data_IF_998213496515
#
_entry.id   IF_998213496515
#
_cell.length_a   1.000
_cell.length_b   1.000
_cell.length_c   1.000
_cell.angle_alpha   90.00
_cell.angle_beta   90.00
_cell.angle_gamma   90.00
#
_symmetry.space_group_name_H-M   'P 1'
#
loop_
_entity.id
_entity.type
_entity.pdbx_description
1 polymer ?
#
# COMPACT_ATOMS: atom_id res chain seq x y z
N UNK A 1 25.35 15.15 6.59
CA UNK A 1 25.03 14.18 7.91
C UNK A 1 23.78 13.24 6.88
N UNK A 2 24.72 12.21 5.89
CA UNK A 2 23.98 11.09 4.92
C UNK A 2 22.38 10.42 5.82
N UNK A 3 21.45 9.90 5.19
CA UNK A 3 20.64 9.17 6.34
C UNK A 3 21.49 8.14 6.77
N UNK A 4 22.26 7.17 6.39
CA UNK A 4 22.81 6.70 6.97
C UNK A 4 24.01 6.43 8.21
N UNK A 5 24.30 8.08 8.47
CA UNK A 5 25.01 8.19 9.56
C UNK A 5 23.88 7.88 11.08
N UNK A 6 22.53 7.90 10.87
CA UNK A 6 22.19 7.84 11.97
C UNK A 6 22.29 6.70 12.81
N UNK A 7 22.60 7.16 13.64
CA UNK A 7 22.75 5.63 14.81
C UNK A 7 21.31 6.33 16.20
N UNK A 8 20.50 5.36 16.03
CA UNK A 8 19.69 5.09 17.20
C UNK A 8 19.75 5.16 18.54
N UNK A 9 18.93 6.06 19.30
CA UNK A 9 19.06 6.21 20.51
C UNK A 9 19.11 4.80 21.21
N UNK A 10 19.88 4.51 22.49
CA UNK A 10 19.46 3.83 23.18
C UNK A 10 17.83 3.63 23.94
N UNK A 11 17.44 2.57 23.64
CA UNK A 11 15.91 2.64 23.62
C UNK A 11 15.61 3.06 25.25
N UNK A 12 16.38 2.72 26.40
CA UNK A 12 16.44 3.05 27.52
C UNK A 12 16.38 4.42 28.15
N UNK A 13 16.86 4.79 27.28
CA UNK A 13 17.24 6.66 27.14
C UNK A 13 15.89 7.38 27.25
N UNK A 14 15.07 7.01 26.14
CA UNK A 14 13.37 7.63 26.26
C UNK A 14 13.09 7.74 27.72
N UNK A 15 12.94 5.98 28.38
CA UNK A 15 12.04 6.11 29.44
C UNK A 15 12.66 6.53 30.48
N UNK A 16 13.90 6.77 30.45
CA UNK A 16 15.05 7.69 31.57
C UNK A 16 14.33 9.09 31.38
N UNK A 17 14.69 9.80 30.04
CA UNK A 17 13.48 10.87 29.96
C UNK A 17 12.47 11.65 30.25
N UNK A 18 11.79 10.53 29.57
CA UNK A 18 10.43 10.38 30.00
C UNK A 18 9.83 10.33 31.30
N UNK A 19 10.58 9.83 32.33
CA UNK A 19 10.28 9.29 33.68
C UNK A 19 9.37 8.44 34.27
N UNK A 20 9.46 7.26 32.80
CA UNK A 20 8.86 6.03 33.07
C UNK A 20 9.46 4.61 33.26
N UNK A 21 10.81 4.97 33.86
CA UNK A 21 11.93 4.25 34.67
C UNK A 21 10.99 3.67 36.03
N UNK A 22 11.16 2.43 36.63
CA UNK A 22 11.07 2.21 37.75
C UNK A 22 12.30 3.27 38.61
N UNK A 23 11.85 3.10 39.94
CA UNK A 23 13.08 3.48 40.69
C UNK A 23 14.18 2.66 41.11
N UNK A 24 14.79 1.46 40.98
CA UNK A 24 15.75 0.79 40.88
C UNK A 24 15.77 1.00 39.38
N UNK A 25 15.43 1.17 38.55
CA UNK A 25 15.59 0.88 37.05
C UNK A 25 16.55 2.75 36.52
N UNK A 26 15.89 3.54 37.28
CA UNK A 26 16.03 5.00 36.97
C UNK A 26 18.00 5.13 38.08
N UNK A 27 17.96 4.53 39.35
CA UNK A 27 18.88 4.66 39.84
C UNK A 27 20.61 3.80 39.03
N UNK A 28 20.02 2.59 38.53
CA UNK A 28 20.98 1.99 37.43
C UNK A 28 21.41 2.40 36.44
N UNK A 29 20.48 3.42 35.85
CA UNK A 29 20.27 4.14 34.51
C UNK A 29 21.22 5.17 35.01
N UNK A 30 21.14 6.26 35.94
CA UNK A 30 22.17 7.09 36.44
C UNK A 30 23.40 6.66 36.63
N UNK A 31 23.69 5.34 37.35
CA UNK A 31 25.15 4.70 37.51
C UNK A 31 25.63 4.74 36.15
N UNK A 32 24.85 4.47 35.22
CA UNK A 32 25.34 3.57 33.48
C UNK A 32 26.06 5.52 32.66
N UNK A 33 25.23 6.51 32.94
CA UNK A 33 25.14 7.76 32.55
C UNK A 33 26.41 8.25 33.55
N UNK A 34 26.68 8.06 34.68
CA UNK A 34 28.09 8.85 35.51
C UNK A 34 29.46 8.38 34.15
N UNK A 35 29.04 6.69 34.23
CA UNK A 35 30.25 5.88 33.81
C UNK A 35 30.64 5.90 32.43
N UNK A 36 29.45 6.72 31.63
CA UNK A 36 29.30 6.88 29.82
C UNK A 36 29.02 8.57 29.74
N UNK A 37 30.04 9.51 29.62
CA UNK A 37 29.89 10.96 28.80
C UNK A 37 29.12 11.12 27.93
N UNK A 38 29.39 10.06 26.97
CA UNK A 38 28.40 10.31 25.33
C UNK A 38 27.10 9.84 25.91
N UNK A 39 26.85 8.88 26.65
CA UNK A 39 25.24 8.45 26.60
C UNK A 39 24.54 10.25 27.61
N UNK A 40 25.20 10.24 28.54
CA UNK A 40 25.02 11.66 29.18
C UNK A 40 24.45 13.42 27.85
N UNK A 41 25.39 13.18 27.53
CA UNK A 41 24.94 14.27 26.05
C UNK A 41 23.98 13.85 25.35
N UNK A 42 23.88 12.30 24.84
CA UNK A 42 22.56 12.28 24.34
C UNK A 42 21.06 12.23 25.36
N UNK A 43 21.36 12.25 26.65
CA UNK A 43 20.62 11.87 27.29
C UNK A 43 20.47 13.74 27.51
N UNK A 44 21.04 14.60 27.57
CA UNK A 44 20.95 16.14 27.81
C UNK A 44 20.27 16.81 26.48
N UNK A 45 21.05 16.42 24.84
CA UNK A 45 20.13 16.76 23.97
C UNK A 45 18.51 16.36 23.83
N UNK A 46 17.94 15.30 24.05
CA UNK A 46 16.79 14.47 24.06
C UNK A 46 16.05 15.60 25.37
N UNK A 47 16.48 15.68 26.20
CA UNK A 47 15.84 16.03 27.50
C UNK A 47 15.51 17.81 27.01
N UNK A 48 16.38 18.48 26.44
CA UNK A 48 16.49 19.80 25.48
C UNK A 48 15.47 20.12 24.71
N UNK A 49 15.38 18.81 23.52
CA UNK A 49 14.83 18.45 22.15
C UNK A 49 13.34 18.70 23.11
N UNK A 50 12.76 17.47 24.25
CA UNK A 50 11.64 17.71 24.43
C UNK A 50 11.54 18.71 25.40
N UNK A 51 11.73 19.52 25.98
CA UNK A 51 11.74 20.35 26.48
C UNK A 51 11.15 21.82 25.84
N UNK A 52 11.78 21.90 24.19
CA UNK A 52 11.55 23.01 23.16
C UNK A 52 10.13 22.58 22.61
N UNK A 53 9.79 21.17 22.60
CA UNK A 53 8.46 20.58 22.32
C UNK A 53 7.48 21.16 23.46
N UNK A 54 7.72 20.91 24.46
CA UNK A 54 6.70 21.64 25.93
C UNK A 54 6.68 22.68 25.56
N UNK A 55 7.32 24.02 25.04
CA UNK A 55 7.32 25.36 24.64
C UNK A 55 6.43 25.42 23.49
N UNK A 56 5.94 24.36 22.90
CA UNK A 56 5.46 25.03 21.75
C UNK A 56 4.10 25.55 22.12
N UNK A 57 2.92 26.35 21.52
CA UNK A 57 1.94 26.83 22.03
C UNK A 57 0.84 25.79 22.16
N UNK A 58 0.01 24.95 23.18
CA UNK A 58 -1.05 24.22 23.28
C UNK A 58 -2.30 24.59 22.89
N UNK A 59 -2.51 24.23 21.64
CA UNK A 59 -3.53 24.91 21.04
C UNK A 59 -4.87 23.68 21.81
N UNK A 60 -5.87 24.41 21.93
CA UNK A 60 -7.43 24.15 22.53
C UNK A 60 -7.59 23.76 21.04
N UNK A 61 -7.89 22.23 21.40
CA UNK A 61 -8.43 20.83 20.66
C UNK A 61 -10.27 22.02 20.00
N UNK A 62 -10.35 21.77 18.60
CA UNK A 62 -11.54 22.18 17.95
C UNK A 62 -12.46 21.43 18.66
N UNK A 63 -13.82 21.96 18.71
CA UNK A 63 -15.35 21.57 19.19
C UNK A 63 -15.34 20.33 19.00
N UNK A 64 -16.04 18.70 19.12
CA UNK A 64 -15.75 17.34 18.63
C UNK A 64 -14.47 16.67 17.80
N UNK A 65 -13.55 17.10 18.56
CA UNK A 65 -12.31 16.88 17.84
C UNK A 65 -12.22 15.45 19.01
N UNK A 66 -12.52 15.25 20.06
CA UNK A 66 -12.68 14.52 20.93
C UNK A 66 -13.81 13.32 20.65
N UNK A 67 -14.96 13.48 19.71
CA UNK A 67 -15.46 12.91 19.56
C UNK A 67 -15.52 12.47 18.38
N UNK A 68 -14.74 12.88 17.17
CA UNK A 68 -13.80 12.11 15.97
C UNK A 68 -13.06 11.00 16.52
N UNK A 69 -12.16 11.24 17.42
CA UNK A 69 -11.16 10.91 18.02
C UNK A 69 -11.27 9.60 18.37
N UNK A 70 -12.37 9.71 19.46
CA UNK A 70 -13.13 8.28 20.15
C UNK A 70 -14.44 7.58 18.34
N UNK A 71 -14.83 8.43 17.78
CA UNK A 71 -15.04 7.59 16.68
C UNK A 71 -14.76 6.75 15.85
N UNK A 72 -13.16 7.78 15.50
CA UNK A 72 -12.31 6.35 14.61
C UNK A 72 -11.55 5.53 15.34
N UNK A 73 -11.41 5.76 17.14
CA UNK A 73 -10.71 4.66 17.94
C UNK A 73 -11.79 3.83 17.93
N UNK A 74 -13.38 3.87 18.06
CA UNK A 74 -14.19 2.94 17.82
C UNK A 74 -14.58 2.21 16.49
N UNK A 75 -14.15 2.50 14.94
CA UNK A 75 -14.32 2.36 13.78
C UNK A 75 -13.05 1.06 13.50
N UNK A 76 -12.31 1.95 14.11
CA UNK A 76 -10.63 0.86 14.09
C UNK A 76 -11.05 -0.63 15.26
N UNK A 77 -11.10 0.06 16.31
CA UNK A 77 -11.48 -1.58 16.96
C UNK A 77 -13.18 -2.10 16.75
N UNK A 78 -14.04 -1.69 15.87
CA UNK A 78 -15.05 -1.87 15.00
C UNK A 78 -14.73 -3.38 13.94
N UNK A 79 -13.57 -2.66 13.62
CA UNK A 79 -12.54 -3.20 11.98
C UNK A 79 -12.23 -4.63 12.89
N UNK A 80 -11.14 -3.76 13.84
CA UNK A 80 -10.48 -5.02 14.61
C UNK A 80 -11.31 -6.15 15.63
N UNK A 81 -12.19 -5.69 15.60
CA UNK A 81 -13.29 -6.57 16.21
C UNK A 81 -13.79 -7.59 15.17
N UNK A 82 -14.27 -7.15 13.80
CA UNK A 82 -14.84 -8.03 12.83
C UNK A 82 -13.68 -8.59 12.39
N UNK A 83 -12.25 -7.85 12.58
CA UNK A 83 -11.35 -9.21 12.24
C UNK A 83 -11.05 -10.07 13.13
N UNK A 84 -11.26 -10.02 14.25
CA UNK A 84 -10.90 -11.03 15.55
C UNK A 84 -12.15 -11.82 15.89
N UNK A 85 -13.41 -11.30 15.09
CA UNK A 85 -14.27 -12.62 15.25
C UNK A 85 -14.43 -13.51 14.04
N UNK A 86 -13.70 -12.90 12.87
CA UNK A 86 -13.20 -14.10 11.49
C UNK A 86 -12.30 -14.99 11.73
N UNK A 87 -11.19 -14.34 13.50
CA UNK A 87 -10.30 -15.30 13.36
C UNK A 87 -11.04 -16.03 15.10
N UNK A 88 -12.11 -15.92 15.52
CA UNK A 88 -12.60 -16.41 16.73
C UNK A 88 -12.61 -18.14 16.69
N UNK A 89 -12.53 -19.16 15.45
CA UNK A 89 -12.86 -20.26 15.43
C UNK A 89 -11.52 -20.78 16.57
N UNK A 90 -11.90 -21.62 17.54
CA UNK A 90 -11.38 -21.78 18.34
C UNK A 90 -9.34 -22.12 18.09
N UNK A 91 -8.64 -21.74 18.55
CA UNK A 91 -6.75 -22.10 18.74
C UNK A 91 -6.27 -22.34 19.68
N UNK A 92 -5.39 -23.28 20.35
CA UNK A 92 -5.18 -23.47 22.01
C UNK A 92 -3.94 -21.91 22.64
N UNK A 93 -4.48 -21.72 23.28
CA UNK A 93 -3.58 -20.42 24.16
C UNK A 93 -2.78 -20.47 24.53
N UNK A 94 -1.99 -21.20 24.21
CA UNK A 94 0.03 -21.41 24.61
C UNK A 94 0.62 -20.26 23.72
N UNK A 95 0.42 -19.97 22.65
CA UNK A 95 1.25 -18.41 22.02
C UNK A 95 1.28 -17.45 22.37
N UNK A 96 0.38 -17.05 23.33
CA UNK A 96 0.69 -15.35 23.34
C UNK A 96 1.68 -14.37 24.50
N UNK A 97 3.02 -15.56 24.99
CA UNK A 97 3.46 -14.51 25.83
C UNK A 97 4.69 -13.87 25.13
N UNK A 98 4.57 -13.86 24.22
CA UNK A 98 6.38 -13.13 23.51
C UNK A 98 6.38 -11.55 22.69
N UNK A 99 5.27 -11.27 22.06
CA UNK A 99 5.13 -10.16 21.74
C UNK A 99 4.82 -9.07 20.91
N UNK A 100 4.14 -8.96 22.73
CA UNK A 100 3.13 -7.45 22.81
C UNK A 100 4.47 -6.08 23.44
N UNK A 101 5.37 -5.80 22.71
CA UNK A 101 6.33 -4.76 23.17
C UNK A 101 6.81 -4.04 22.22
N UNK A 102 6.94 -3.91 20.97
CA UNK A 102 7.49 -3.30 19.75
C UNK A 102 6.63 -2.67 19.00
N UNK A 103 5.10 -2.93 18.57
CA UNK A 103 4.14 -2.39 17.65
C UNK A 103 3.83 -1.48 17.64
N UNK A 104 3.97 -0.36 18.57
CA UNK A 104 2.88 0.79 18.80
C UNK A 104 4.24 1.76 18.41
N UNK A 105 5.34 1.74 18.07
CA UNK A 105 5.83 3.22 18.13
C UNK A 105 6.25 3.33 16.75
N UNK A 106 6.47 2.10 15.56
CA UNK A 106 6.21 2.67 14.30
C UNK A 106 5.26 3.25 13.53
N UNK A 107 3.69 3.09 14.15
CA UNK A 107 2.46 3.53 13.54
C UNK A 107 2.39 5.40 13.55
N UNK A 108 2.73 5.65 14.54
CA UNK A 108 3.36 7.37 14.83
C UNK A 108 4.08 7.80 13.74
N UNK A 109 5.14 7.38 13.31
CA UNK A 109 5.87 8.18 12.68
C UNK A 109 5.73 7.69 11.24
N UNK A 110 4.86 6.87 10.76
CA UNK A 110 4.81 6.95 9.07
C UNK A 110 3.31 8.05 8.57
N UNK A 111 2.77 8.25 9.88
CA UNK A 111 1.79 9.51 10.29
C UNK A 111 2.38 10.47 10.05
N UNK A 112 3.66 10.91 10.22
CA UNK A 112 4.83 12.38 10.13
C UNK A 112 4.71 12.22 9.27
N UNK A 113 5.49 11.29 8.52
CA UNK A 113 6.24 11.53 7.25
C UNK A 113 5.09 11.57 5.80
N UNK A 114 4.12 10.94 6.01
CA UNK A 114 3.08 10.99 4.99
C UNK A 114 2.30 12.46 5.58
N UNK A 115 3.02 13.80 5.00
CA UNK A 115 1.78 15.03 5.48
C UNK A 115 0.94 15.37 4.69
N UNK A 116 -0.03 15.16 4.97
CA UNK A 116 -1.25 14.94 4.41
C UNK A 116 -1.45 17.03 4.52
N UNK A 117 -0.62 17.65 3.98
CA UNK A 117 -1.07 19.00 4.21
C UNK A 117 -2.67 19.77 3.55
N UNK A 118 -3.54 19.71 4.27
CA UNK A 118 -4.75 21.37 3.71
C UNK A 118 -6.02 20.47 4.40
N UNK A 119 -6.46 19.97 5.45
CA UNK A 119 -7.36 19.31 6.07
C UNK A 119 -7.68 20.78 7.15
N UNK A 120 -7.38 21.94 7.09
CA UNK A 120 -8.44 22.89 8.06
C UNK A 120 -8.67 23.93 7.10
N UNK A 121 -9.64 23.82 6.09
CA UNK A 121 -10.01 25.54 6.10
C UNK A 121 -11.82 25.17 6.39
N UNK A 122 -12.59 25.59 7.18
CA UNK A 122 -13.81 25.64 7.35
C UNK A 122 -14.54 27.26 6.61
N UNK A 123 -15.56 26.79 5.60
CA UNK A 123 -16.03 27.74 5.28
C UNK A 123 -17.40 27.97 6.30
N UNK A 124 -17.73 28.94 6.90
CA UNK A 124 -18.55 29.83 7.13
C UNK A 124 -18.18 31.29 7.78
N UNK A 125 -19.45 32.45 7.35
CA UNK A 125 -19.32 33.30 7.61
C UNK A 125 -19.36 33.66 8.85
N UNK A 126 -18.45 33.82 9.35
CA UNK A 126 -18.61 35.08 10.80
C UNK A 126 -18.41 36.13 10.44
N UNK A 127 -19.23 37.48 10.48
CA UNK A 127 -18.97 38.48 10.35
C UNK A 127 -18.52 39.24 11.94
N UNK A 128 -17.09 39.68 11.90
CA UNK A 128 -16.39 39.99 12.66
C UNK A 128 -15.30 41.23 12.06
N UNK A 129 -16.21 42.65 12.06
CA UNK A 129 -15.52 43.61 11.85
C UNK A 129 -14.62 43.52 13.30
N UNK A 130 -13.22 44.15 13.34
CA UNK A 130 -12.53 44.51 14.29
C UNK A 130 -11.99 43.72 15.31
N UNK A 131 -10.23 43.40 15.56
CA UNK A 131 -9.47 44.20 15.28
C UNK A 131 -8.08 42.98 14.63
N UNK A 132 -7.15 43.79 13.41
CA UNK A 132 -6.17 43.64 13.28
C UNK A 132 -4.82 42.82 14.04
N UNK A 133 -4.55 42.25 13.05
CA UNK A 133 -3.40 40.97 13.39
C UNK A 133 -2.99 39.79 12.77
N UNK A 134 -3.28 40.14 11.19
CA UNK A 134 -3.12 39.03 10.13
C UNK A 134 -1.70 38.21 10.07
N UNK A 135 -2.05 36.99 11.05
CA UNK A 135 -1.30 35.95 10.52
C UNK A 135 -1.58 34.91 9.97
N UNK A 136 -1.96 35.52 8.69
CA UNK A 136 -2.42 34.18 7.22
C UNK A 136 -0.97 33.46 7.31
N UNK A 137 -1.86 32.24 8.61
CA UNK A 137 -0.99 30.61 8.00
C UNK A 137 -1.05 30.34 6.75
N UNK A 138 0.30 30.74 6.46
CA UNK A 138 0.17 30.63 4.60
C UNK A 138 -0.20 28.61 4.38
N UNK A 139 -0.83 28.11 4.25
CA UNK A 139 -1.35 27.30 3.70
C UNK A 139 -0.73 26.30 2.52
N UNK A 140 0.31 25.70 2.75
CA UNK A 140 0.72 25.30 1.71
C UNK A 140 0.05 24.59 0.25
N UNK A 141 -0.06 25.72 -0.44
CA UNK A 141 -1.04 24.49 -1.23
C UNK A 141 0.28 23.76 -2.04
N UNK A 142 -0.03 22.13 -2.17
CA UNK A 142 0.54 21.10 -3.27
C UNK A 142 0.64 21.68 -4.44
N UNK A 143 1.60 21.64 -5.04
CA UNK A 143 2.40 21.53 -6.30
C UNK A 143 1.98 20.48 -6.81
N UNK A 144 1.44 20.90 -8.59
CA UNK A 144 1.41 19.35 -8.99
C UNK A 144 2.84 18.86 -9.13
N UNK A 145 3.92 19.29 -8.86
CA UNK A 145 5.48 18.01 -8.53
C UNK A 145 5.03 17.21 -7.57
N UNK A 146 4.31 17.44 -6.52
CA UNK A 146 3.86 16.99 -5.07
C UNK A 146 2.57 15.86 -5.32
N UNK A 147 1.97 16.26 -6.19
CA UNK A 147 1.23 15.05 -6.37
C UNK A 147 1.16 13.99 -7.58
N UNK A 148 2.41 14.36 -8.61
CA UNK A 148 2.38 13.71 -9.78
C UNK A 148 3.42 12.15 -9.44
N UNK A 149 3.86 12.15 -8.04
CA UNK A 149 3.83 10.75 -7.74
C UNK A 149 2.51 10.00 -6.90
N UNK A 150 2.27 10.49 -6.84
CA UNK A 150 0.93 10.01 -6.21
C UNK A 150 0.10 9.44 -7.18
N UNK A 151 -0.40 10.36 -7.91
CA UNK A 151 -1.43 10.37 -9.28
C UNK A 151 -0.49 8.97 -10.34
N UNK A 152 0.91 9.21 -10.32
CA UNK A 152 1.68 8.03 -10.85
C UNK A 152 1.03 7.09 -10.17
N UNK A 153 1.73 6.81 -9.42
CA UNK A 153 0.98 5.16 -8.20
C UNK A 153 -0.71 4.87 -8.69
N UNK A 154 -1.19 6.01 -8.63
CA UNK A 154 -2.36 5.44 -8.75
C UNK A 154 -2.99 5.24 -10.04
N UNK A 155 -2.35 5.45 -11.26
CA UNK A 155 -2.64 5.21 -12.38
C UNK A 155 -1.71 4.15 -12.65
N UNK A 156 -0.45 3.25 -11.76
CA UNK A 156 -0.38 2.04 -12.25
C UNK A 156 -1.31 1.26 -11.25
N UNK A 157 -1.86 1.69 -10.22
CA UNK A 157 -2.78 0.45 -9.19
C UNK A 157 -3.89 0.22 -10.47
N UNK A 158 -4.40 1.55 -10.89
CA UNK A 158 -5.95 1.22 -12.35
C UNK A 158 -5.49 -0.24 -13.41
N UNK A 159 -3.72 0.56 -14.10
CA UNK A 159 -3.80 -0.31 -14.73
C UNK A 159 -3.36 -2.06 -14.38
N UNK A 160 -2.82 -2.07 -12.74
CA UNK A 160 -2.72 -3.09 -12.11
C UNK A 160 -4.00 -3.92 -12.76
N UNK A 161 -5.02 -3.09 -11.89
CA UNK A 161 -6.54 -3.70 -12.21
C UNK A 161 -6.75 -4.23 -13.10
N UNK A 162 -6.83 -3.37 -14.46
CA UNK A 162 -7.23 -3.53 -15.52
C UNK A 162 -6.45 -5.01 -15.98
N UNK A 163 -5.60 -5.08 -16.14
CA UNK A 163 -4.63 -6.40 -16.56
C UNK A 163 -5.15 -7.10 -15.44
N UNK A 164 -5.19 -7.43 -14.80
CA UNK A 164 -5.73 -8.52 -13.73
C UNK A 164 -7.23 -9.52 -14.06
N UNK A 165 -8.04 -7.86 -13.97
CA UNK A 165 -9.80 -8.12 -13.93
C UNK A 165 -9.53 -8.69 -15.59
N UNK A 166 -8.84 -8.51 -16.81
CA UNK A 166 -8.99 -8.96 -17.86
C UNK A 166 -8.34 -10.30 -18.10
N UNK A 167 -7.53 -10.92 -17.46
CA UNK A 167 -7.13 -11.79 -17.01
C UNK A 167 -7.94 -12.97 -16.27
N UNK A 168 -8.84 -12.28 -15.17
CA UNK A 168 -9.45 -13.17 -14.77
C UNK A 168 -10.67 -14.35 -15.30
N UNK A 169 -10.14 -14.83 -16.07
CA UNK A 169 -11.11 -15.31 -16.81
C UNK A 169 -11.18 -17.11 -16.18
N UNK A 170 -12.34 -17.59 -15.43
CA UNK A 170 -12.12 -18.88 -13.99
C UNK A 170 -13.76 -19.07 -14.27
N UNK A 171 -13.34 -20.60 -14.85
CA UNK A 171 -14.72 -21.27 -15.15
C UNK A 171 -15.97 -21.36 -14.23
N UNK A 172 -15.52 -20.89 -12.59
CA UNK A 172 -16.33 -20.68 -11.64
C UNK A 172 -17.03 -19.22 -11.82
N UNK A 173 -18.19 -18.50 -12.05
CA UNK A 173 -18.67 -17.62 -11.97
C UNK A 173 -18.65 -16.83 -10.29
N UNK A 174 -18.59 -17.41 -9.29
CA UNK A 174 -18.20 -17.43 -8.18
C UNK A 174 -16.93 -16.76 -8.00
N UNK A 175 -16.48 -17.46 -8.19
CA UNK A 175 -14.76 -16.99 -8.07
C UNK A 175 -14.24 -16.06 -8.59
N UNK A 176 -14.84 -16.12 -9.81
CA UNK A 176 -14.52 -14.60 -11.08
C UNK A 176 -14.73 -13.41 -10.44
N UNK A 177 -16.23 -13.69 -9.71
CA UNK A 177 -16.95 -12.67 -8.71
C UNK A 177 -16.05 -12.36 -7.43
N UNK A 178 -15.40 -13.20 -6.66
CA UNK A 178 -14.71 -12.98 -5.43
C UNK A 178 -13.31 -12.50 -5.90
N UNK A 179 -12.49 -13.02 -7.10
CA UNK A 179 -11.36 -12.58 -7.54
C UNK A 179 -11.66 -10.51 -7.86
N UNK A 180 -12.32 -10.14 -8.89
CA UNK A 180 -13.24 -9.22 -9.10
C UNK A 180 -12.71 -8.09 -7.81
N UNK A 181 -13.84 -8.75 -6.83
CA UNK A 181 -13.86 -7.76 -5.55
C UNK A 181 -13.00 -7.92 -4.89
N UNK A 182 -11.86 -8.66 -4.98
CA UNK A 182 -10.30 -8.72 -4.31
C UNK A 182 -9.29 -7.80 -4.87
N UNK A 183 -9.47 -7.33 -6.48
CA UNK A 183 -9.38 -6.78 -7.28
C UNK A 183 -9.63 -5.01 -6.52
N UNK A 184 -10.68 -4.80 -7.08
CA UNK A 184 -11.03 -3.74 -6.44
C UNK A 184 -10.30 -3.29 -4.99
N UNK A 185 -10.72 -4.24 -4.06
CA UNK A 185 -10.36 -4.19 -2.44
C UNK A 185 -9.11 -3.60 -2.67
N UNK A 186 -7.81 -4.19 -2.82
CA UNK A 186 -6.81 -4.21 -2.98
C UNK A 186 -5.97 -3.18 -3.42
N UNK A 187 -6.92 -2.39 -4.83
CA UNK A 187 -6.27 -1.38 -5.46
C UNK A 187 -6.44 0.10 -5.15
N UNK A 188 -7.72 -0.10 -3.67
CA UNK A 188 -8.14 0.99 -2.93
C UNK A 188 -8.37 2.05 -3.95
N UNK A 189 -8.48 2.48 -5.23
CA UNK A 189 -8.49 2.99 -5.76
C UNK A 189 -9.91 4.36 -5.63
N UNK A 190 -10.97 3.59 -4.90
CA UNK A 190 -12.46 4.61 -5.00
C UNK A 190 -11.74 5.25 -3.92
N UNK A 191 -11.28 4.80 -2.58
CA UNK A 191 -10.55 5.66 -1.84
C UNK A 191 -9.65 6.73 -2.02
N UNK A 192 -8.44 6.45 -2.89
CA UNK A 192 -7.50 6.98 -2.99
C UNK A 192 -7.86 8.07 -4.26
N UNK A 193 -9.38 8.20 -5.15
CA UNK A 193 -9.70 9.31 -5.90
C UNK A 193 -10.30 9.50 -5.32
N UNK A 194 -11.14 9.94 -4.27
CA UNK A 194 -11.82 10.41 -3.39
C UNK A 194 -10.64 11.78 -3.02
N UNK A 195 -10.22 10.93 -2.40
CA UNK A 195 -8.76 12.05 -1.68
C UNK A 195 -8.11 12.68 -3.06
N UNK A 196 -7.60 12.19 -4.12
CA UNK A 196 -6.85 12.71 -5.36
C UNK A 196 -8.03 14.20 -5.73
N UNK A 197 -9.40 13.84 -5.75
CA UNK A 197 -10.16 15.03 -5.93
C UNK A 197 -10.09 16.04 -5.14
N UNK A 198 -9.74 16.05 -4.07
CA UNK A 198 -9.84 17.17 -2.74
C UNK A 198 -8.61 17.65 -2.88
N UNK A 199 -7.35 16.65 -3.32
CA UNK A 199 -5.85 17.20 -3.32
C UNK A 199 -5.75 18.22 -5.00
N UNK A 200 -6.31 17.91 -5.86
CA UNK A 200 -6.09 18.89 -7.39
C UNK A 200 -6.86 19.73 -7.21
N UNK A 201 -7.90 20.02 -6.18
CA UNK A 201 -9.10 21.43 -6.25
C UNK A 201 -8.27 22.22 -6.25
N UNK A 202 -6.92 22.33 -5.73
CA UNK A 202 -5.64 23.57 -5.47
C UNK A 202 -4.99 23.73 -6.60
N UNK A 203 -5.09 22.74 -7.61
CA UNK A 203 -4.11 22.96 -8.73
C UNK A 203 -4.77 24.78 -9.97
N UNK A 204 -3.70 24.71 -10.48
CA UNK A 204 -4.29 25.66 -11.74
C UNK A 204 -5.77 25.13 -12.59
N UNK A 205 -6.43 25.89 -12.49
CA UNK A 205 -7.45 25.28 -13.57
C UNK A 205 -7.75 24.29 -14.90
N UNK A 206 -6.73 24.37 -15.71
CA UNK A 206 -6.47 24.11 -17.21
C UNK A 206 -5.81 22.12 -16.14
N UNK A 207 -4.84 22.29 -15.28
CA UNK A 207 -4.20 21.22 -14.91
C UNK A 207 -5.15 20.37 -14.03
N UNK A 208 -5.90 21.06 -13.03
CA UNK A 208 -7.46 20.76 -12.35
C UNK A 208 -8.57 19.82 -12.88
N UNK A 209 -8.78 20.06 -14.35
CA UNK A 209 -9.76 19.55 -15.51
C UNK A 209 -9.17 18.60 -15.88
N UNK A 210 -8.21 19.11 -16.70
CA UNK A 210 -7.25 17.51 -17.07
C UNK A 210 -6.92 16.24 -15.98
N UNK A 211 -6.92 16.37 -14.44
CA UNK A 211 -6.90 15.34 -13.54
C UNK A 211 -8.14 14.96 -13.46
N UNK A 212 -9.02 16.04 -12.96
CA UNK A 212 -10.54 15.96 -12.88
C UNK A 212 -11.11 14.73 -13.67
N UNK A 213 -11.01 14.98 -14.97
CA UNK A 213 -11.58 14.18 -16.14
C UNK A 213 -11.02 12.66 -16.21
N UNK A 214 -9.68 12.54 -15.79
CA UNK A 214 -9.52 11.10 -15.56
C UNK A 214 -9.83 10.76 -14.09
N UNK A 215 -9.69 10.94 -12.91
CA UNK A 215 -10.55 10.64 -12.09
C UNK A 215 -12.05 10.33 -11.97
N UNK A 216 -12.91 10.95 -12.70
CA UNK A 216 -13.99 11.01 -13.41
C UNK A 216 -14.26 9.69 -13.95
N UNK A 217 -13.46 9.33 -15.21
CA UNK A 217 -13.61 8.68 -16.07
C UNK A 217 -13.08 7.04 -15.45
N UNK A 218 -12.33 7.07 -14.36
CA UNK A 218 -11.91 6.01 -13.45
C UNK A 218 -13.19 5.89 -12.85
N UNK A 219 -13.38 6.60 -11.74
CA UNK A 219 -14.72 6.66 -10.83
C UNK A 219 -15.76 5.71 -11.81
N UNK A 220 -16.54 6.36 -12.99
CA UNK A 220 -17.24 5.69 -14.03
C UNK A 220 -16.91 4.19 -13.89
N UNK A 221 -15.66 3.73 -14.42
CA UNK A 221 -15.08 2.58 -14.83
C UNK A 221 -15.15 1.42 -13.71
N UNK A 222 -15.30 2.14 -12.47
CA UNK A 222 -14.69 1.28 -10.78
C UNK A 222 -16.42 1.02 -10.96
N UNK A 223 -16.95 1.61 -10.76
CA UNK A 223 -18.98 1.91 -10.79
C UNK A 223 -18.78 0.89 -12.10
N UNK A 224 -19.24 1.01 -12.70
CA UNK A 224 -19.22 -0.20 -14.01
C UNK A 224 -19.04 -1.72 -13.30
N UNK A 225 -17.18 -1.83 -13.32
CA UNK A 225 -17.06 -2.97 -12.74
C UNK A 225 -18.25 -3.48 -11.30
N UNK A 226 -18.47 -2.61 -10.46
CA UNK A 226 -19.35 -2.77 -8.95
C UNK A 226 -20.34 -3.12 -9.42
N UNK A 227 -21.23 -2.32 -10.39
CA UNK A 227 -22.65 -2.64 -11.28
C UNK A 227 -22.63 -4.32 -11.73
N UNK A 228 -21.42 -4.24 -12.80
CA UNK A 228 -21.83 -5.69 -13.28
C UNK A 228 -21.43 -7.23 -12.50
N UNK A 229 -20.34 -6.63 -10.83
CA UNK A 229 -19.94 -7.64 -10.25
C UNK A 229 -21.83 -7.98 -9.14
N UNK A 230 -22.32 -7.25 -9.32
CA UNK A 230 -23.76 -7.30 -8.54
C UNK A 230 -24.47 -7.70 -9.20
N UNK A 231 -24.61 -7.50 -10.93
CA UNK A 231 -25.66 -7.90 -11.65
C UNK A 231 -25.78 -9.64 -12.02
N UNK A 232 -24.33 -9.82 -11.91
CA UNK A 232 -23.88 -11.59 -12.24
C UNK A 232 -23.92 -11.84 -11.15
N UNK A 233 -24.09 -11.43 -9.95
CA UNK A 233 -24.02 -12.45 -8.50
C UNK A 233 -26.19 -12.19 -8.58
N UNK A 234 -26.86 -11.29 -8.58
CA UNK A 234 -28.18 -11.22 -8.89
C UNK A 234 -28.42 -12.24 -10.69
N UNK A 235 -28.22 -12.35 -11.21
CA UNK A 235 -28.82 -12.96 -12.16
C UNK A 235 -28.23 -14.38 -12.59
N UNK A 236 -27.47 -14.94 -11.32
CA UNK A 236 -26.70 -16.31 -11.50
C UNK A 236 -25.91 -16.31 -12.67
N UNK A 237 -25.29 -15.51 -13.46
CA UNK A 237 -24.43 -15.29 -14.76
C UNK A 237 -22.93 -15.35 -14.46
N UNK A 238 -22.16 -15.50 -15.49
CA UNK A 238 -20.71 -15.37 -15.50
C UNK A 238 -20.71 -13.71 -15.26
N UNK A 239 -19.39 -12.58 -15.00
CA UNK A 239 -19.18 -11.80 -15.16
C UNK A 239 -18.80 -11.15 -16.54
N UNK A 240 -19.70 -9.98 -17.51
CA UNK A 240 -19.55 -9.67 -18.85
C UNK A 240 -18.00 -8.97 -18.33
N UNK A 241 -16.97 -9.42 -18.63
CA UNK A 241 -15.31 -9.54 -18.99
C UNK A 241 -15.43 -8.32 -19.89
N UNK A 242 -16.26 -8.35 -20.71
CA UNK A 242 -16.13 -7.37 -22.15
C UNK A 242 -16.69 -5.76 -21.83
N UNK A 243 -17.56 -5.89 -21.06
CA UNK A 243 -18.21 -4.46 -20.66
C UNK A 243 -17.33 -4.36 -19.49
N UNK A 244 -16.62 -4.67 -19.23
CA UNK A 244 -15.73 -4.13 -17.92
C UNK A 244 -13.88 -3.23 -18.87
N UNK A 245 -13.94 -4.76 -19.50
CA UNK A 245 -13.07 -3.91 -20.52
C UNK A 245 -13.11 -2.71 -21.24
N UNK A 246 -13.79 -2.82 -21.59
CA UNK A 246 -15.16 -1.70 -22.91
C UNK A 246 -14.96 -0.47 -21.76
N UNK A 247 -15.19 -0.67 -20.67
CA UNK A 247 -15.56 0.61 -19.34
C UNK A 247 -14.20 1.06 -18.93
N UNK A 248 -12.73 -0.08 -18.88
CA UNK A 248 -11.51 0.43 -17.95
C UNK A 248 -11.18 1.32 -19.17
N UNK A 249 -11.10 0.45 -20.71
CA UNK A 249 -10.19 1.34 -21.75
C UNK A 249 -10.96 2.83 -21.76
N UNK A 250 -11.64 2.99 -21.72
CA UNK A 250 -12.36 4.41 -22.06
C UNK A 250 -11.62 5.46 -21.06
N UNK A 251 -10.61 4.93 -19.63
CA UNK A 251 -9.83 5.78 -19.20
C UNK A 251 -8.80 6.48 -19.93
N UNK A 252 -8.46 7.23 -19.86
CA UNK A 252 -7.25 8.26 -20.87
C UNK A 252 -6.61 8.53 -19.50
N UNK A 253 -5.62 8.37 -19.31
CA UNK A 253 -4.43 8.82 -18.74
C UNK A 253 -4.50 10.71 -19.40
N UNK A 254 -4.34 11.68 -18.30
CA UNK A 254 -3.38 12.70 -18.33
C UNK A 254 -1.99 12.89 -19.44
N UNK A 255 -1.92 14.08 -20.40
CA UNK A 255 -0.77 13.78 -20.88
C UNK A 255 0.38 14.52 -19.72
N UNK A 256 1.71 14.23 -19.83
CA UNK A 256 2.79 14.67 -19.35
C UNK A 256 3.17 13.72 -18.55
N UNK A 257 3.82 14.58 -17.46
CA UNK A 257 4.85 13.62 -16.71
C UNK A 257 4.72 12.46 -15.83
N UNK A 258 3.43 12.36 -16.13
CA UNK A 258 2.99 10.94 -15.15
C UNK A 258 3.64 9.87 -15.19
N UNK A 259 3.85 9.65 -16.74
CA UNK A 259 4.88 8.60 -17.70
C UNK A 259 6.13 8.31 -16.82
N UNK A 260 6.80 9.96 -16.53
CA UNK A 260 8.22 9.60 -16.28
C UNK A 260 8.14 9.23 -14.83
N UNK A 261 7.14 9.69 -14.03
CA UNK A 261 7.27 9.03 -12.26
C UNK A 261 6.71 7.68 -12.20
N UNK A 262 6.39 6.52 -13.36
CA UNK A 262 6.02 5.49 -13.01
C UNK A 262 7.27 4.50 -12.59
N UNK A 263 8.46 5.05 -13.43
CA UNK A 263 9.63 4.32 -13.66
C UNK A 263 10.26 5.00 -11.94
N UNK A 264 10.09 5.93 -11.79
CA UNK A 264 10.90 6.12 -10.39
C UNK A 264 10.52 5.80 -8.79
N UNK A 265 9.56 4.59 -8.80
CA UNK A 265 9.05 4.22 -7.78
C UNK A 265 9.48 3.26 -7.18
N UNK A 266 10.29 3.02 -7.98
CA UNK A 266 11.47 1.69 -7.46
C UNK A 266 11.91 1.87 -6.15
N UNK A 267 11.98 1.05 -5.11
CA UNK A 267 12.62 0.44 -4.19
C UNK A 267 12.39 1.66 -3.09
N UNK A 268 11.32 1.94 -2.20
CA UNK A 268 11.50 2.17 -0.56
C UNK A 268 11.05 0.82 -0.17
N UNK A 269 12.28 0.42 0.58
CA UNK A 269 11.98 -0.58 1.60
C UNK A 269 10.77 -0.23 2.50
N UNK A 270 9.80 -0.91 2.16
CA UNK A 270 8.50 -1.02 3.00
C UNK A 270 9.06 -2.36 3.92
N UNK A 271 8.71 -1.99 5.34
CA UNK A 271 8.74 -2.76 6.35
C UNK A 271 7.46 -4.18 6.21
N UNK A 272 7.96 -5.45 6.21
CA UNK A 272 6.82 -6.60 6.21
C UNK A 272 5.77 -6.25 7.69
N UNK A 273 5.30 -6.29 7.20
CA UNK A 273 3.69 -6.42 8.46
C UNK A 273 3.90 -7.92 8.59
N UNK A 274 4.00 -8.27 9.61
CA UNK A 274 4.26 -10.08 10.47
C UNK A 274 2.59 -10.34 10.14
N UNK A 275 2.30 -10.38 9.30
CA UNK A 275 0.90 -11.28 9.20
C UNK A 275 1.13 -12.69 9.06
N UNK A 276 1.57 -13.84 9.77
CA UNK A 276 1.46 -14.57 9.84
C UNK A 276 0.26 -15.74 9.73
N UNK A 277 -0.87 -15.69 8.25
CA UNK A 277 -2.00 -16.17 8.64
C UNK A 277 -1.47 -17.93 8.57
N UNK A 278 -2.40 -18.27 9.44
CA UNK A 278 -2.41 -19.74 9.19
C UNK A 278 -2.83 -20.56 8.20
N UNK A 279 -1.86 -21.41 7.33
CA UNK A 279 -2.43 -22.48 6.48
C UNK A 279 -3.45 -22.76 6.04
N UNK A 280 -3.87 -23.76 7.21
CA UNK A 280 -4.39 -24.74 7.56
C UNK A 280 -6.23 -24.45 6.87
N UNK A 281 -6.52 -23.34 6.48
CA UNK A 281 -7.59 -23.24 6.56
C UNK A 281 -7.87 -22.25 5.21
N UNK A 282 -6.97 -21.62 4.43
CA UNK A 282 -6.76 -20.99 3.43
C UNK A 282 -7.51 -21.33 1.93
N UNK A 283 -8.03 -21.03 1.77
CA UNK A 283 -8.59 -21.75 -0.14
C UNK A 283 -8.17 -20.92 -1.22
N UNK A 284 -8.00 -21.35 -2.31
CA UNK A 284 -6.99 -21.77 -2.94
C UNK A 284 -7.23 -19.89 -3.58
N UNK A 285 -8.39 -18.97 -3.60
CA UNK A 285 -8.29 -17.27 -3.79
C UNK A 285 -7.81 -16.70 -2.55
N UNK A 286 -7.93 -17.21 -1.06
CA UNK A 286 -7.27 -16.57 -0.11
C UNK A 286 -6.18 -16.81 -0.07
N UNK A 287 -4.85 -17.78 -0.78
CA UNK A 287 -3.75 -18.16 -0.91
C UNK A 287 -3.14 -17.20 -1.96
N UNK A 288 -3.98 -17.18 -3.29
CA UNK A 288 -3.40 -15.90 -4.27
C UNK A 288 -3.75 -14.99 -3.78
N UNK A 289 -4.67 -14.20 -3.09
CA UNK A 289 -4.94 -12.98 -2.74
C UNK A 289 -3.52 -12.42 -1.73
N UNK A 290 -3.04 -12.96 -1.18
CA UNK A 290 -1.64 -12.95 -0.87
C UNK A 290 -0.62 -12.31 -1.49
N UNK A 291 -0.53 -12.97 -2.84
CA UNK A 291 -0.03 -12.25 -4.13
C UNK A 291 -0.03 -11.30 -4.65
N UNK A 292 -1.54 -10.82 -5.07
CA UNK A 292 -2.20 -10.01 -5.02
C UNK A 292 -2.17 -8.69 -4.41
N UNK A 293 -1.66 -8.95 -3.33
CA UNK A 293 -1.86 -7.61 -2.18
C UNK A 293 -0.60 -7.60 -2.07
N UNK A 294 0.19 -8.36 -2.00
CA UNK A 294 1.95 -7.65 -2.07
C UNK A 294 2.48 -7.20 -3.45
N UNK A 295 1.48 -7.22 -4.76
CA UNK A 295 1.77 -6.54 -6.09
C UNK A 295 1.38 -5.26 -6.07
N UNK A 296 -0.09 -4.84 -5.46
CA UNK A 296 -0.46 -3.59 -5.48
C UNK A 296 0.37 -2.90 -4.24
N UNK A 297 0.56 -3.40 -3.47
CA UNK A 297 1.96 -2.92 -2.65
C UNK A 297 3.22 -2.30 -2.87
N UNK A 298 3.68 -2.58 -4.44
CA UNK A 298 4.51 -2.91 -5.05
C UNK A 298 5.79 -3.51 -4.29
N UNK A 299 5.43 -4.28 -3.74
CA UNK A 299 6.89 -4.79 -2.44
C UNK A 299 7.12 -6.32 -3.39
N UNK A 300 7.97 -6.03 -4.59
CA UNK A 300 8.28 -7.27 -5.34
C UNK A 300 8.77 -8.06 -4.75
N UNK A 301 9.71 -8.23 -3.45
CA UNK A 301 9.93 -9.35 -2.60
C UNK A 301 8.88 -10.03 -2.05
N UNK A 302 7.68 -9.43 -1.06
CA UNK A 302 6.45 -10.17 -0.66
C UNK A 302 5.83 -11.05 -2.03
N UNK A 303 6.17 -10.39 -2.67
CA UNK A 303 5.20 -11.02 -4.19
C UNK A 303 6.24 -12.34 -4.49
N UNK A 304 6.99 -12.12 -4.60
CA UNK A 304 8.36 -13.70 -4.58
C UNK A 304 7.87 -14.58 -2.94
N UNK A 305 7.75 -14.19 -1.81
CA UNK A 305 7.21 -14.76 -0.58
C UNK A 305 6.36 -15.32 -0.71
N UNK A 306 4.76 -14.96 -1.18
CA UNK A 306 3.89 -15.07 -1.36
C UNK A 306 4.00 -16.24 -1.97
N UNK A 307 4.21 -16.10 -3.60
CA UNK A 307 4.65 -16.92 -4.58
C UNK A 307 4.72 -18.24 -3.99
N UNK A 308 6.08 -18.60 -3.47
CA UNK A 308 6.90 -19.90 -2.87
C UNK A 308 5.70 -20.16 -2.28
N UNK A 309 4.97 -19.28 -0.94
CA UNK A 309 4.42 -20.09 -0.11
C UNK A 309 2.53 -20.56 -0.77
N UNK A 310 2.15 -20.19 -1.44
CA UNK A 310 1.48 -20.24 -2.21
C UNK A 310 1.40 -21.57 -3.46
N UNK A 311 2.89 -21.62 -3.86
CA UNK A 311 3.43 -23.24 -4.54
C UNK A 311 3.42 -23.89 -3.08
N UNK A 312 3.87 -23.94 -2.13
CA UNK A 312 4.11 -24.79 -1.53
C UNK A 312 2.69 -25.48 -0.91
N UNK A 313 1.67 -24.99 -0.92
CA UNK A 313 0.11 -24.88 -0.29
C UNK A 313 -0.40 -25.76 -1.28
N UNK A 314 -0.71 -25.06 -2.25
CA UNK A 314 -1.10 -25.72 -3.78
C UNK A 314 -0.92 -25.91 -5.03
N UNK A 315 -0.25 -27.20 -4.60
CA UNK A 315 0.96 -27.38 -6.20
C UNK A 315 0.18 -27.68 -6.89
N UNK A 316 -1.83 -27.91 -7.33
CA UNK A 316 -2.29 -27.94 -8.18
C UNK A 316 -3.30 -26.71 -7.86
N UNK A 317 -3.14 -25.56 -7.23
CA UNK A 317 -4.11 -24.56 -7.43
C UNK A 317 -4.12 -23.76 -8.81
N UNK A 318 -5.54 -23.39 -9.06
CA UNK A 318 -5.79 -22.72 -10.22
C UNK A 318 -5.41 -21.60 -10.30
N UNK A 319 -4.99 -20.73 -9.59
CA UNK A 319 -4.19 -19.53 -9.98
C UNK A 319 -2.78 -20.02 -9.60
N UNK A 320 -1.86 -20.99 -10.32
CA UNK A 320 -0.56 -21.52 -10.36
C UNK A 320 -0.10 -20.42 -11.35
N UNK A 321 -0.51 -20.61 -12.51
CA UNK A 321 -0.40 -19.74 -13.57
C UNK A 321 0.20 -18.21 -13.07
N UNK A 322 -1.47 -17.15 -12.55
CA UNK A 322 -1.09 -16.08 -12.60
C UNK A 322 0.11 -16.23 -11.43
N UNK A 323 -0.12 -16.74 -9.96
CA UNK A 323 0.94 -16.44 -9.33
C UNK A 323 2.34 -16.56 -10.13
N UNK A 324 2.83 -17.62 -10.77
CA UNK A 324 4.26 -17.33 -11.52
C UNK A 324 4.47 -16.50 -12.43
N UNK A 325 3.19 -16.11 -12.95
CA UNK A 325 3.55 -14.63 -14.08
C UNK A 325 3.67 -13.65 -12.74
N UNK A 326 3.50 -13.74 -12.05
CA UNK A 326 3.47 -12.62 -10.99
C UNK A 326 4.81 -12.45 -10.24
N UNK A 327 5.50 -14.01 -9.79
CA UNK A 327 6.86 -14.15 -9.83
C UNK A 327 8.09 -13.29 -11.14
N UNK A 328 7.59 -14.03 -12.37
CA UNK A 328 8.48 -13.57 -13.29
C UNK A 328 8.32 -11.95 -13.26
N UNK A 329 7.21 -11.32 -13.19
CA UNK A 329 7.40 -9.74 -13.27
C UNK A 329 8.05 -9.44 -12.23
N UNK A 330 7.73 -9.39 -10.85
CA UNK A 330 8.47 -9.28 -9.41
C UNK A 330 9.91 -9.60 -9.65
N UNK A 331 10.54 -10.29 -10.34
CA UNK A 331 11.92 -10.21 -10.50
C UNK A 331 12.36 -9.45 -11.46
N UNK A 332 11.69 -9.69 -12.40
CA UNK A 332 12.13 -8.74 -13.27
C UNK A 332 12.06 -7.04 -13.33
N UNK A 333 11.66 -6.56 -12.12
CA UNK A 333 11.18 -5.53 -11.60
C UNK A 333 12.11 -5.26 -10.46
N UNK A 334 12.68 -6.32 -10.18
CA UNK A 334 13.79 -6.46 -9.48
C UNK A 334 15.19 -6.42 -9.77
N UNK A 335 15.51 -6.49 -11.19
CA UNK A 335 16.58 -6.58 -12.14
C UNK A 335 16.79 -7.56 -12.43
N UNK A 336 16.46 -8.49 -11.72
CA UNK A 336 16.68 -10.03 -11.81
C UNK A 336 16.27 -10.92 -13.02
N UNK A 337 17.29 -10.84 -13.87
CA UNK A 337 16.05 -11.08 -15.49
C UNK A 337 16.48 -12.05 -15.86
N UNK A 338 17.75 -12.92 -15.44
CA UNK A 338 17.89 -13.95 -15.89
C UNK A 338 17.01 -14.71 -14.83
N UNK A 339 17.05 -14.61 -13.22
CA UNK A 339 16.11 -16.04 -11.95
C UNK A 339 14.69 -15.40 -13.33
N UNK A 340 14.39 -14.45 -14.09
CA UNK A 340 13.15 -14.22 -14.01
C UNK A 340 12.59 -15.20 -15.42
N UNK A 341 13.74 -15.15 -16.23
CA UNK A 341 13.93 -16.61 -17.48
C UNK A 341 13.97 -17.96 -17.21
N UNK A 342 15.05 -17.62 -15.95
CA UNK A 342 15.26 -19.80 -15.34
C UNK A 342 13.39 -19.90 -15.09
N UNK A 343 12.84 -18.95 -14.15
CA UNK A 343 11.62 -19.46 -13.48
C UNK A 343 10.81 -19.41 -14.49
N UNK A 344 10.25 -18.55 -15.40
CA UNK A 344 9.68 -18.85 -16.78
C UNK A 344 9.70 -20.43 -17.58
N UNK A 345 11.06 -21.10 -17.67
CA UNK A 345 11.64 -21.56 -18.19
C UNK A 345 11.05 -23.27 -17.21
N UNK A 346 11.31 -23.39 -16.18
CA UNK A 346 10.55 -23.81 -15.15
C UNK A 346 9.00 -23.90 -14.46
N UNK A 347 8.81 -23.30 -14.88
CA UNK A 347 6.72 -23.27 -15.24
C UNK A 347 5.97 -23.49 -16.39
N UNK A 348 6.72 -22.70 -17.25
CA UNK A 348 5.64 -22.53 -18.83
C UNK A 348 6.90 -23.02 -19.79
N UNK A 349 7.92 -23.81 -19.96
CA UNK A 349 8.58 -24.13 -20.47
C UNK A 349 9.39 -23.86 -21.62
N UNK A 350 10.37 -23.63 -22.63
CA UNK A 350 11.58 -22.78 -22.96
C UNK A 350 11.38 -22.02 -23.80
N UNK A 351 10.08 -22.24 -24.61
CA UNK A 351 9.67 -21.90 -25.83
C UNK A 351 8.24 -21.31 -26.13
N UNK A 352 7.94 -19.79 -26.67
CA UNK A 352 6.43 -19.58 -26.54
C UNK A 352 5.75 -20.46 -27.33
N UNK A 353 5.91 -21.51 -28.08
CA UNK A 353 4.91 -22.61 -28.41
C UNK A 353 4.50 -23.70 -27.56
N UNK A 354 5.43 -23.91 -26.51
CA UNK A 354 5.13 -24.28 -25.54
C UNK A 354 3.72 -24.32 -24.42
N UNK A 355 3.41 -22.37 -24.61
CA UNK A 355 2.75 -21.97 -24.29
C UNK A 355 1.16 -22.25 -24.55
N UNK A 356 0.12 -22.59 -23.43
CA UNK A 356 -1.42 -22.97 -23.89
C UNK A 356 -1.61 -21.21 -25.04
N UNK A 357 -2.37 -21.17 -25.13
CA UNK A 357 -3.29 -20.08 -25.37
C UNK A 357 -3.62 -19.11 -24.27
N UNK A 358 -4.09 -19.98 -23.46
CA UNK A 358 -4.38 -19.19 -22.05
C UNK A 358 -3.02 -18.97 -21.03
N UNK A 359 -2.33 -19.81 -20.88
CA UNK A 359 -1.05 -19.07 -20.30
C UNK A 359 -0.42 -18.22 -21.12
N UNK A 360 -0.84 -17.94 -22.34
CA UNK A 360 0.13 -16.94 -22.90
C UNK A 360 -1.17 -15.46 -23.05
N UNK A 361 -1.73 -15.86 -22.40
CA UNK A 361 -3.18 -14.37 -22.27
C UNK A 361 -2.62 -14.12 -20.95
N UNK A 362 -2.29 -15.10 -19.52
CA UNK A 362 -1.88 -14.66 -18.45
C UNK A 362 -0.47 -13.81 -18.39
N UNK A 363 0.12 -14.42 -19.26
CA UNK A 363 1.70 -13.42 -18.91
C UNK A 363 1.71 -12.52 -19.93
N UNK A 364 1.41 -12.06 -20.95
CA UNK A 364 1.01 -10.81 -22.11
C UNK A 364 0.07 -9.97 -20.76
N UNK A 365 -1.11 -10.45 -20.37
CA UNK A 365 -1.84 -9.49 -19.28
C UNK A 365 -1.15 -9.53 -17.81
N UNK A 366 -0.19 -9.66 -17.78
CA UNK A 366 0.53 -9.66 -15.79
C UNK A 366 1.90 -8.80 -16.58
N UNK A 367 2.41 -8.87 -17.66
CA UNK A 367 3.48 -8.47 -17.71
C UNK A 367 3.44 -7.15 -19.07
N UNK A 368 4.20 -5.99 -18.72
CA UNK A 368 4.22 -4.69 -19.76
C UNK A 368 4.86 -5.26 -20.98
N UNK A 369 4.50 -4.33 -21.72
CA UNK A 369 6.11 -4.52 -23.13
C UNK A 369 7.04 -4.33 -23.04
N UNK A 370 7.67 -3.67 -22.25
CA UNK A 370 9.08 -3.70 -21.63
C UNK A 370 9.53 -4.82 -20.83
N UNK A 371 8.93 -5.20 -20.25
CA UNK A 371 9.17 -6.19 -19.26
C UNK A 371 9.08 -7.69 -19.95
N UNK A 372 8.03 -7.88 -21.13
CA UNK A 372 8.33 -9.43 -21.86
C UNK A 372 9.31 -9.14 -22.72
N UNK A 373 9.64 -7.38 -23.62
CA UNK A 373 11.05 -7.66 -24.08
C UNK A 373 12.30 -8.05 -23.16
N UNK A 374 12.42 -7.29 -22.34
CA UNK A 374 13.53 -7.59 -20.96
C UNK A 374 13.53 -9.19 -21.14
N UNK A 375 12.25 -9.98 -20.65
CA UNK A 375 12.04 -11.49 -20.30
C UNK A 375 13.00 -12.34 -21.60
N UNK A 376 12.12 -11.61 -22.49
CA UNK A 376 12.65 -12.59 -24.10
C UNK A 376 13.64 -12.51 -24.26
N UNK A 377 14.89 -10.91 -24.58
CA UNK A 377 16.21 -10.85 -24.19
C UNK A 377 16.84 -11.94 -22.84
N UNK A 378 16.36 -11.82 -21.81
CA UNK A 378 16.85 -12.69 -20.95
C UNK A 378 16.97 -14.54 -21.23
N UNK A 379 15.96 -14.87 -21.89
CA UNK A 379 15.46 -15.91 -22.01
C UNK A 379 16.47 -16.54 -23.43
N UNK A 380 16.39 -15.72 -24.27
CA UNK A 380 17.64 -15.96 -25.39
C UNK A 380 19.21 -15.90 -24.89
N UNK A 381 19.09 -15.26 -24.05
CA UNK A 381 20.70 -15.69 -23.06
C UNK A 381 20.82 -16.59 -22.67
N UNK A 382 19.98 -17.05 -21.49
CA UNK A 382 20.13 -18.78 -21.06
C UNK A 382 19.72 -19.87 -21.88
N UNK A 383 19.31 -19.47 -23.11
CA UNK A 383 19.25 -20.57 -23.88
C UNK A 383 20.58 -20.83 -24.83
N UNK A 384 21.65 -20.03 -24.88
CA UNK A 384 22.97 -19.67 -25.59
C UNK A 384 23.77 -20.40 -24.82
N UNK A 385 23.78 -20.64 -23.39
CA UNK A 385 24.31 -21.21 -22.43
C UNK A 385 24.63 -22.62 -22.21
#
# INVERSE_FOLDING_TARGET
>A
MEPSDYQPFDPQLHDYVDGRMSADDERDFARKLERNPELKKQAEALGKALALLKTLPVLEPKAGFDDRVIGRVREEKLAERARSQIVSAPVPIWQHIVQVGLGAAAAALVLAVIGVPGMFAPDDEINLSSSGGEDVAARVMPAEADLLPVLADHRARFESLHRSVACTRVDDPHEQRKLIALELEYSDLERRNRWLREAISDLPANRRLEYADFLDALEAALATIQHEVSASLQESRPVDVAAIEKAMGAVRTPRGEIEHYQLSLNSGELAPEDERVGADSLDDVAMYSLVRRAEYRHDHRAVLDAVRFYARNMQTGRFRHHANASAVGAYLRLGQDREAAARFAADFGDYDEDLTPEQLQVIRGMLTEHELERLNTARQALRNE
#
